data_IF_427998947502
#
_entry.id   IF_427998947502
#
_cell.length_a   1.000
_cell.length_b   1.000
_cell.length_c   1.000
_cell.angle_alpha   90.00
_cell.angle_beta   90.00
_cell.angle_gamma   90.00
#
_symmetry.space_group_name_H-M   'P 1'
#
loop_
_entity.id
_entity.type
_entity.pdbx_description
1 polymer ?
#
# COMPACT_ATOMS: atom_id res chain seq x y z
N UNK A 1 10.25 26.76 -0.99
CA UNK A 1 11.15 26.31 -1.62
C UNK A 1 11.02 24.77 -1.43
N UNK A 2 11.49 23.91 -2.42
CA UNK A 2 11.33 22.49 -2.31
C UNK A 2 12.17 22.00 -1.07
N UNK A 3 12.11 21.52 -0.16
CA UNK A 3 12.97 21.27 1.12
C UNK A 3 14.08 20.63 0.38
N UNK A 4 14.41 20.04 -1.38
CA UNK A 4 15.49 19.17 -1.87
C UNK A 4 15.82 19.92 -2.30
N UNK A 5 16.05 21.66 -2.68
CA UNK A 5 16.46 22.87 -3.93
C UNK A 5 16.43 22.30 -4.82
N UNK A 6 16.22 21.18 -5.25
CA UNK A 6 15.85 20.56 -6.71
C UNK A 6 14.60 21.00 -7.30
N UNK A 7 14.94 21.50 -9.42
CA UNK A 7 14.00 21.47 -9.72
C UNK A 7 12.75 20.30 -10.20
N UNK A 8 12.06 20.64 -10.17
CA UNK A 8 10.43 19.67 -10.24
C UNK A 8 10.75 18.89 -11.75
N UNK A 9 11.56 19.52 -12.69
CA UNK A 9 11.58 18.34 -14.07
C UNK A 9 12.43 17.86 -13.78
N UNK A 10 13.91 17.72 -13.02
CA UNK A 10 14.76 17.09 -12.78
C UNK A 10 14.15 16.20 -11.83
N UNK A 11 14.32 15.90 -10.95
CA UNK A 11 13.46 15.42 -9.75
C UNK A 11 12.28 14.31 -10.67
N UNK A 12 11.42 14.54 -11.61
CA UNK A 12 10.89 13.62 -12.24
C UNK A 12 11.78 12.96 -13.24
N UNK A 13 13.08 13.29 -13.80
CA UNK A 13 14.07 13.03 -15.04
C UNK A 13 14.53 11.73 -13.82
N UNK A 14 14.72 11.76 -12.82
CA UNK A 14 15.72 11.10 -11.54
C UNK A 14 14.81 9.82 -11.32
N UNK A 15 13.41 9.34 -11.04
CA UNK A 15 12.28 8.96 -10.46
C UNK A 15 12.15 8.28 -12.06
N UNK A 16 12.39 8.88 -13.57
CA UNK A 16 11.82 8.15 -13.95
C UNK A 16 13.18 7.05 -15.00
N UNK A 17 14.41 7.65 -14.73
CA UNK A 17 15.56 6.91 -14.41
C UNK A 17 15.88 5.72 -13.19
N UNK A 18 15.57 6.05 -12.02
CA UNK A 18 15.36 4.71 -11.04
C UNK A 18 14.10 3.89 -11.45
N UNK A 19 13.05 4.05 -11.83
CA UNK A 19 11.94 2.84 -12.92
C UNK A 19 12.24 2.35 -13.95
N UNK A 20 13.02 2.85 -14.67
CA UNK A 20 13.29 2.60 -16.02
C UNK A 20 14.90 1.18 -15.49
N UNK A 21 15.07 1.22 -14.62
CA UNK A 21 16.13 0.77 -14.13
C UNK A 21 16.07 -0.38 -13.32
N UNK A 22 14.39 -0.39 -13.01
CA UNK A 22 13.94 -1.08 -11.79
C UNK A 22 14.52 -1.21 -10.72
N UNK A 23 14.64 -0.14 -10.13
CA UNK A 23 15.30 0.51 -8.80
C UNK A 23 13.87 0.46 -7.67
N UNK A 24 13.10 1.13 -8.52
CA UNK A 24 11.70 1.32 -7.94
C UNK A 24 10.36 1.23 -8.82
N UNK A 25 9.42 0.77 -7.45
CA UNK A 25 7.82 0.78 -8.42
C UNK A 25 7.39 1.98 -7.73
N UNK A 26 6.36 2.62 -8.85
CA UNK A 26 5.37 3.69 -8.39
C UNK A 26 4.31 2.88 -8.02
N UNK A 27 3.18 3.19 -6.99
CA UNK A 27 1.79 3.29 -6.57
C UNK A 27 1.32 4.26 -6.68
N UNK A 28 0.06 4.49 -8.14
CA UNK A 28 -0.86 5.61 -8.62
C UNK A 28 -1.84 5.74 -7.84
N UNK A 29 -2.61 7.17 -7.19
CA UNK A 29 -3.57 7.62 -7.20
C UNK A 29 -4.95 6.88 -7.81
N UNK A 30 -5.84 6.39 -7.59
CA UNK A 30 -6.62 5.93 -8.26
C UNK A 30 -8.09 6.77 -7.95
N UNK A 31 -8.51 7.69 -8.51
CA UNK A 31 -9.99 8.75 -8.48
C UNK A 31 -10.60 8.30 -9.39
N UNK A 32 -10.95 7.28 -10.04
CA UNK A 32 -12.16 6.70 -10.55
C UNK A 32 -12.06 6.92 -12.04
N UNK A 33 -11.60 7.80 -13.04
CA UNK A 33 -11.34 7.08 -14.42
C UNK A 33 -9.90 7.61 -14.70
N UNK A 34 -9.70 6.74 -15.37
CA UNK A 34 -7.75 6.63 -16.60
C UNK A 34 -7.84 8.04 -16.92
N UNK A 35 -8.75 9.35 -17.41
CA UNK A 35 -8.23 10.68 -17.63
C UNK A 35 -8.31 11.57 -16.60
N UNK A 36 -8.74 10.73 -14.76
CA UNK A 36 -7.99 11.62 -13.70
C UNK A 36 -6.98 11.08 -12.90
N UNK A 37 -6.37 10.13 -14.06
CA UNK A 37 -4.75 9.52 -13.01
C UNK A 37 -3.71 11.11 -12.98
N UNK A 38 -4.25 12.30 -13.34
CA UNK A 38 -2.96 12.99 -13.44
C UNK A 38 -3.13 13.96 -12.25
N UNK A 39 -2.39 13.34 -11.67
CA UNK A 39 -1.21 14.84 -11.18
C UNK A 39 -0.79 14.54 -9.71
N UNK A 40 -1.76 13.59 -8.71
CA UNK A 40 -0.94 14.81 -7.18
C UNK A 40 -0.73 14.00 -6.09
N UNK A 41 -0.71 11.96 -6.41
CA UNK A 41 -0.16 11.47 -5.25
C UNK A 41 -0.04 9.87 -5.94
N UNK A 42 1.30 9.73 -5.28
CA UNK A 42 1.95 8.40 -5.80
C UNK A 42 3.29 8.06 -4.91
N UNK A 43 2.96 7.09 -4.24
CA UNK A 43 3.93 6.51 -3.22
C UNK A 43 4.70 5.42 -4.43
N UNK A 44 6.17 5.48 -3.60
CA UNK A 44 7.42 5.23 -4.56
C UNK A 44 8.27 4.43 -3.43
N UNK A 45 8.10 2.61 -4.03
CA UNK A 45 8.98 1.64 -3.09
C UNK A 45 9.96 1.28 -3.77
N UNK A 46 10.80 0.49 -3.24
CA UNK A 46 11.97 -0.40 -3.56
C UNK A 46 10.98 -1.17 -4.53
N UNK A 47 11.95 -1.57 -6.13
CA UNK A 47 11.24 -2.60 -6.84
C UNK A 47 11.79 -3.94 -6.06
N UNK A 48 12.18 -4.23 -5.27
CA UNK A 48 12.58 -5.47 -4.65
C UNK A 48 12.55 -5.68 -3.17
N UNK A 49 12.15 -6.16 -1.70
CA UNK A 49 12.28 -6.46 -0.86
C UNK A 49 13.99 -6.27 -0.62
N UNK A 50 14.84 -7.05 -1.17
CA UNK A 50 16.33 -6.59 -0.75
C UNK A 50 16.88 -5.32 -0.56
N UNK A 51 16.20 -4.44 -0.93
CA UNK A 51 16.67 -2.79 -0.73
C UNK A 51 16.10 -2.44 0.37
N UNK A 52 15.47 -3.07 1.24
CA UNK A 52 14.82 -2.74 2.51
C UNK A 52 16.19 -3.19 3.89
N UNK A 53 17.22 -3.66 3.11
CA UNK A 53 17.83 -4.00 4.15
C UNK A 53 18.92 -2.13 3.98
N UNK A 54 18.71 -2.09 2.61
CA UNK A 54 19.71 -0.96 2.88
C UNK A 54 19.18 0.57 3.06
N UNK A 55 18.07 0.11 3.36
CA UNK A 55 17.38 1.79 3.82
C UNK A 55 17.94 2.02 4.97
N UNK A 56 18.17 3.67 5.16
CA UNK A 56 19.10 4.11 6.41
C UNK A 56 17.88 4.20 7.95
N UNK A 57 19.00 3.52 9.22
CA UNK A 57 18.03 4.01 10.12
C UNK A 57 17.98 5.75 10.84
N UNK A 58 17.03 5.97 11.20
CA UNK A 58 15.87 4.75 11.66
C UNK A 58 14.31 5.39 10.88
N UNK A 59 14.34 4.43 10.21
CA UNK A 59 12.89 4.36 9.16
C UNK A 59 12.17 3.19 9.93
N UNK A 60 11.18 3.91 9.99
CA UNK A 60 9.98 3.03 11.11
C UNK A 60 9.29 1.80 10.31
N UNK A 61 9.15 0.28 10.70
CA UNK A 61 9.32 -0.87 10.68
C UNK A 61 7.98 -1.03 10.09
N UNK A 62 6.89 -0.34 10.57
CA UNK A 62 5.38 -0.31 9.38
C UNK A 62 5.90 -0.26 8.26
N UNK A 63 6.99 1.06 7.76
CA UNK A 63 6.66 1.44 6.34
C UNK A 63 7.81 0.14 5.67
N UNK A 64 8.55 -0.82 6.72
CA UNK A 64 9.20 -1.18 5.93
C UNK A 64 8.67 -2.83 5.66
N UNK A 65 7.12 -2.65 6.22
CA UNK A 65 6.31 -3.61 5.96
C UNK A 65 5.44 -3.56 4.70
N UNK A 66 5.02 -2.15 4.75
CA UNK A 66 3.91 -1.49 3.65
C UNK A 66 5.09 -1.63 2.66
N UNK A 67 5.91 -1.19 2.57
CA UNK A 67 6.87 -1.28 1.12
C UNK A 67 7.23 -2.94 0.79
N UNK A 68 6.72 -3.82 1.67
CA UNK A 68 7.33 -5.08 1.68
C UNK A 68 6.20 -5.90 0.88
N UNK A 69 5.26 -5.58 1.40
CA UNK A 69 3.55 -5.79 0.66
C UNK A 69 3.27 -4.75 -0.55
N UNK A 70 4.01 -4.19 -1.11
CA UNK A 70 4.32 -3.14 -2.00
C UNK A 70 4.75 -3.92 -3.20
N UNK A 71 6.14 -4.60 -3.02
CA UNK A 71 7.05 -5.81 -3.60
C UNK A 71 6.01 -6.74 -3.90
N UNK A 72 5.73 -7.52 -3.07
CA UNK A 72 4.85 -8.83 -3.23
C UNK A 72 3.80 -8.28 -4.56
N UNK A 73 2.91 -7.02 -4.24
CA UNK A 73 1.51 -6.95 -5.12
C UNK A 73 2.04 -6.48 -6.24
N UNK A 74 3.58 -5.88 -6.47
CA UNK A 74 3.76 -5.03 -7.85
C UNK A 74 3.44 -5.64 -8.82
N UNK A 75 3.09 -6.86 -9.40
CA UNK A 75 2.94 -7.84 -10.34
C UNK A 75 1.32 -7.34 -10.83
N UNK A 76 0.61 -7.16 -9.86
CA UNK A 76 -1.19 -6.77 -9.57
C UNK A 76 -1.30 -5.94 -9.98
N UNK A 77 -0.22 -5.04 -10.30
CA UNK A 77 -0.89 -3.23 -10.53
C UNK A 77 -1.63 -2.30 -9.60
N UNK A 78 -1.06 -2.70 -8.02
CA UNK A 78 -2.01 -1.90 -7.26
C UNK A 78 -1.95 -0.40 -7.57
N UNK A 79 -2.92 0.23 -7.00
CA UNK A 79 -3.20 1.47 -7.11
C UNK A 79 -3.79 1.86 -5.34
N UNK A 80 -3.08 3.28 -5.06
CA UNK A 80 -3.38 3.64 -3.68
C UNK A 80 -5.01 4.39 -3.46
N UNK A 81 -5.67 4.17 -2.94
CA UNK A 81 -6.95 5.46 -2.63
C UNK A 81 -7.09 6.46 -1.63
N UNK A 82 -7.18 7.43 -2.44
CA UNK A 82 -6.59 8.66 -0.73
C UNK A 82 -8.32 9.85 -1.61
N UNK A 83 -8.60 9.77 0.00
CA UNK A 83 -9.88 10.59 -0.02
C UNK A 83 -9.79 11.88 0.96
N UNK A 84 -9.22 12.97 0.83
CA UNK A 84 -8.47 13.73 1.75
C UNK A 84 -7.57 13.08 2.38
N UNK A 85 -7.92 13.57 3.74
CA UNK A 85 -6.56 12.79 4.76
C UNK A 85 -6.56 11.46 4.76
N UNK A 86 -7.67 11.01 4.39
CA UNK A 86 -8.08 9.29 4.39
C UNK A 86 -7.46 8.34 3.14
N UNK A 87 -6.53 7.44 3.46
CA UNK A 87 -5.89 6.58 2.39
C UNK A 87 -6.16 5.08 3.01
N UNK A 88 -6.31 4.61 1.46
CA UNK A 88 -6.20 2.68 1.87
C UNK A 88 -4.63 2.48 0.77
N UNK A 89 -3.77 1.82 1.46
CA UNK A 89 -2.54 2.13 1.03
C UNK A 89 -2.65 0.63 -0.48
N UNK A 90 -3.23 -0.29 -0.58
CA UNK A 90 -3.70 -0.78 -1.79
C UNK A 90 -4.90 -1.24 -2.11
N UNK A 91 -5.26 -1.34 -3.35
CA UNK A 91 -6.53 -1.96 -3.96
C UNK A 91 -6.07 -2.67 -5.46
N UNK A 92 -7.14 -3.06 -5.41
CA UNK A 92 -6.69 -4.48 -6.71
C UNK A 92 -8.16 -4.55 -7.23
N UNK A 93 -8.51 -3.85 -8.15
CA UNK A 93 -9.83 -3.54 -8.42
C UNK A 93 -10.43 -5.35 -9.33
N UNK A 94 -9.34 -5.69 -9.79
CA UNK A 94 -9.55 -7.30 -10.54
C UNK A 94 -9.81 -8.04 -10.08
N UNK A 95 -9.16 -7.95 -8.79
CA UNK A 95 -9.60 -9.07 -7.38
C UNK A 95 -10.98 -8.77 -6.38
N UNK A 96 -11.27 -7.46 -6.73
CA UNK A 96 -12.27 -6.93 -5.69
C UNK A 96 -11.57 -7.24 -4.58
N UNK A 97 -10.28 -6.47 -3.92
CA UNK A 97 -9.33 -6.48 -2.63
C UNK A 97 -8.78 -5.52 -2.29
N UNK A 98 -9.49 -5.14 -1.32
CA UNK A 98 -9.03 -3.71 -0.51
C UNK A 98 -7.73 -4.37 0.67
N UNK A 99 -6.66 -3.51 0.45
CA UNK A 99 -5.46 -4.13 1.44
C UNK A 99 -4.89 -3.42 2.18
N UNK A 100 -4.83 -3.03 3.48
CA UNK A 100 -4.73 -1.67 4.60
C UNK A 100 -3.27 -2.65 5.68
N UNK A 101 -2.29 -1.62 5.76
CA UNK A 101 -1.20 -2.20 6.37
C UNK A 101 -1.02 -1.55 7.79
N UNK A 102 -1.09 -2.72 8.72
CA UNK A 102 -1.27 -1.88 10.00
C UNK A 102 -0.25 -2.84 10.82
N UNK A 103 1.41 -2.79 10.74
CA UNK A 103 2.28 -2.90 11.75
C UNK A 103 2.12 -3.19 13.27
N UNK A 104 0.93 -3.56 14.03
CA UNK A 104 0.38 -3.44 15.34
C UNK A 104 -0.18 -4.40 16.18
N UNK A 105 -0.16 -4.96 17.29
CA UNK A 105 -0.36 -6.07 17.76
C UNK A 105 -1.62 -6.35 17.96
N UNK A 106 -2.49 -4.96 17.97
CA UNK A 106 -3.91 -4.40 18.51
C UNK A 106 -4.37 -3.41 17.71
N UNK A 107 -5.85 -3.74 16.93
CA UNK A 107 -6.03 -2.83 15.87
C UNK A 107 -7.03 -2.48 16.31
N UNK A 108 -7.48 -1.16 16.84
CA UNK A 108 -9.07 -0.72 17.01
C UNK A 108 -9.84 -0.65 16.12
N UNK A 109 -11.17 -0.81 16.00
CA UNK A 109 -12.03 -1.27 14.57
C UNK A 109 -12.44 0.09 14.42
N UNK A 110 -12.10 1.28 14.84
CA UNK A 110 -12.47 2.58 15.21
C UNK A 110 -11.79 2.79 13.82
N UNK A 111 -10.58 3.18 13.83
CA UNK A 111 -8.96 3.14 12.60
C UNK A 111 -9.72 2.45 11.70
N UNK A 112 -10.12 1.57 11.59
CA UNK A 112 -10.93 0.71 9.78
C UNK A 112 -12.33 1.57 9.63
N UNK A 113 -12.81 2.71 9.83
CA UNK A 113 -13.68 3.36 9.48
C UNK A 113 -14.18 3.38 7.88
N UNK A 114 -12.57 4.15 7.63
CA UNK A 114 -12.73 4.35 6.11
C UNK A 114 -12.67 3.30 5.65
N UNK A 115 -11.74 2.21 5.56
CA UNK A 115 -11.49 0.99 5.24
C UNK A 115 -12.79 0.36 4.75
N UNK A 116 -13.60 0.33 5.92
CA UNK A 116 -15.03 -0.49 5.77
C UNK A 116 -15.74 0.49 5.43
N UNK A 117 -16.24 1.57 5.21
CA UNK A 117 -16.91 2.52 4.35
C UNK A 117 -16.58 1.94 2.65
N UNK A 118 -15.29 2.12 2.52
CA UNK A 118 -14.62 1.73 1.01
C UNK A 118 -14.95 0.31 0.32
N UNK A 119 -14.66 -0.51 1.24
CA UNK A 119 -15.16 -2.07 1.01
C UNK A 119 -16.63 -2.01 0.64
N UNK A 120 -17.52 -1.57 1.76
CA UNK A 120 -19.37 -1.47 1.54
C UNK A 120 -19.43 -0.87 0.12
N UNK A 121 -19.04 0.33 -0.26
CA UNK A 121 -19.57 1.17 -1.05
C UNK A 121 -19.12 0.53 -2.85
N UNK A 122 -17.94 -0.72 -2.31
CA UNK A 122 -17.29 -1.37 -4.05
C UNK A 122 -17.83 -2.75 -3.45
N UNK A 123 -18.23 -3.11 -2.59
CA UNK A 123 -19.02 -4.34 -2.62
C UNK A 123 -17.37 -5.64 -2.68
N UNK A 124 -16.05 -4.81 -2.06
CA UNK A 124 -14.86 -5.62 -2.62
C UNK A 124 -14.66 -6.48 -0.89
N UNK A 125 -14.01 -7.65 -1.15
CA UNK A 125 -13.18 -7.85 0.63
C UNK A 125 -11.90 -7.22 0.91
N UNK A 126 -11.97 -7.52 2.41
CA UNK A 126 -10.54 -6.27 3.10
C UNK A 126 -9.20 -7.72 3.67
N UNK A 127 -8.13 -7.05 3.21
CA UNK A 127 -7.56 -7.84 3.96
C UNK A 127 -5.99 -7.03 4.95
N UNK A 128 -6.65 -6.79 6.39
CA UNK A 128 -5.43 -6.69 7.04
C UNK A 128 -3.96 -7.10 7.44
N UNK A 129 -2.91 -6.36 6.85
CA UNK A 129 -1.90 -6.79 7.13
C UNK A 129 -0.94 -6.67 8.35
N UNK A 130 -0.87 -7.46 9.47
CA UNK A 130 -1.04 -6.92 10.53
C UNK A 130 0.50 -7.68 11.54
N UNK A 131 1.03 -7.36 12.69
CA UNK A 131 2.22 -7.68 13.30
C UNK A 131 1.91 -9.15 13.68
N UNK A 132 1.29 -9.53 13.88
CA UNK A 132 0.32 -10.88 14.28
C UNK A 132 -1.01 -11.06 13.93
N UNK A 133 -0.62 -12.64 14.15
CA UNK A 133 -2.51 -13.00 13.87
C UNK A 133 -3.64 -12.56 14.73
N UNK A 134 -3.45 -11.89 15.74
CA UNK A 134 -4.30 -11.52 16.29
C UNK A 134 -6.01 -10.81 15.61
N UNK A 135 -6.40 -11.87 15.61
CA UNK A 135 -7.82 -10.90 14.49
C UNK A 135 -8.50 -9.84 15.52
N UNK A 136 -9.15 -8.70 14.82
CA UNK A 136 -9.73 -7.65 15.20
C UNK A 136 -10.55 -7.83 16.43
N UNK A 137 -10.46 -7.13 17.09
CA UNK A 137 -11.25 -7.19 18.39
C UNK A 137 -12.69 -7.37 18.31
N UNK A 138 -13.13 -7.01 16.75
CA UNK A 138 -14.74 -6.85 16.36
C UNK A 138 -14.65 -7.92 14.92
N UNK A 139 -15.11 -9.57 15.32
CA UNK A 139 -15.25 -9.58 13.96
C UNK A 139 -16.13 -8.71 12.78
N UNK A 140 -15.55 -9.02 11.67
CA UNK A 140 -16.39 -8.12 10.53
C UNK A 140 -16.07 -9.61 9.28
N UNK A 141 -16.75 -10.12 8.97
CA UNK A 141 -16.90 -10.71 7.95
C UNK A 141 -16.37 -10.64 7.04
N UNK A 142 -16.09 -9.20 6.26
CA UNK A 142 -15.77 -8.52 4.96
C UNK A 142 -14.00 -8.82 5.32
N UNK A 143 -13.80 -8.57 6.35
CA UNK A 143 -11.90 -8.34 6.39
C UNK A 143 -11.41 -9.85 7.35
N UNK A 144 -10.34 -9.67 6.50
CA UNK A 144 -9.52 -10.86 7.22
C UNK A 144 -8.32 -9.93 7.39
N UNK A 145 -7.66 -10.59 8.86
CA UNK A 145 -6.72 -10.18 9.29
C UNK A 145 -5.08 -11.32 8.76
N UNK A 146 -4.11 -10.68 8.26
CA UNK A 146 -3.33 -11.47 8.15
C UNK A 146 -1.74 -11.27 8.83
N UNK A 147 -1.30 -11.29 9.46
CA UNK A 147 0.40 -11.30 9.46
C UNK A 147 1.24 -11.12 8.24
N UNK A 148 2.14 -10.34 8.63
CA UNK A 148 3.13 -9.41 7.86
C UNK A 148 4.08 -10.59 7.37
N UNK A 149 4.21 -11.49 8.09
CA UNK A 149 5.49 -12.84 7.91
C UNK A 149 4.53 -13.77 6.76
N UNK A 150 3.22 -14.34 7.23
CA UNK A 150 2.09 -15.15 6.31
C UNK A 150 1.98 -14.52 5.01
N UNK A 151 1.75 -13.01 4.63
CA UNK A 151 1.28 -12.46 3.65
C UNK A 151 1.37 -12.85 2.52
N UNK A 152 3.02 -13.52 2.49
CA UNK A 152 2.98 -13.97 1.01
C UNK A 152 2.72 -15.33 0.75
N UNK A 153 2.61 -16.25 1.66
CA UNK A 153 2.04 -17.57 1.62
C UNK A 153 0.72 -17.26 0.91
N UNK A 154 -0.12 -16.45 2.09
CA UNK A 154 -1.52 -16.04 1.60
C UNK A 154 -1.70 -15.28 0.43
N UNK A 155 -1.16 -15.07 -0.11
CA UNK A 155 -1.17 -14.17 -1.35
C UNK A 155 -1.17 -15.24 -2.29
N UNK A 156 -0.32 -16.16 -2.54
CA UNK A 156 -0.12 -17.61 -3.16
C UNK A 156 -1.15 -18.88 -3.53
N UNK A 157 -2.02 -18.47 -1.77
CA UNK A 157 -3.29 -19.60 -1.79
C UNK A 157 -4.61 -18.80 -1.92
N UNK A 158 -4.93 -17.56 -2.34
CA UNK A 158 -5.87 -16.95 -2.16
C UNK A 158 -6.21 -15.98 -3.40
N UNK A 159 -4.92 -15.59 -4.00
CA UNK A 159 -4.86 -14.22 -4.44
C UNK A 159 -4.03 -14.63 -6.13
#
# INVERSE_FOLDING_TARGET
MSDLAIKKATLFKYLSILEKSLLINKVLNFSGSFRSEKRLLRKIYPASSNFLALLPDPINIGFKVEAYTACLLAIKQPYLYRLRDKEIDFVLPSEKIVIEVKYQNTIDYRELTFFRKYLNEKRYQGIVVVKNDKPLAVEDKNIKTVSAEDFSSFLQKEL
#
